data_IF_742158847554
#
_entry.id   IF_742158847554
#
_cell.length_a   1.000
_cell.length_b   1.000
_cell.length_c   1.000
_cell.angle_alpha   90.00
_cell.angle_beta   90.00
_cell.angle_gamma   90.00
#
_symmetry.space_group_name_H-M   'P 1'
#
loop_
_entity.id
_entity.type
_entity.pdbx_description
1 polymer ?
#
# COMPACT_ATOMS: atom_id res chain seq x y z
N UNK A 1 -6.90 -6.16 -58.48
CA UNK A 1 -7.66 -5.26 -57.47
C UNK A 1 -8.47 -6.19 -56.79
N UNK A 2 -7.91 -6.50 -55.27
CA UNK A 2 -8.97 -7.39 -54.45
C UNK A 2 -10.05 -6.87 -53.97
N UNK A 3 -11.32 -7.53 -54.27
CA UNK A 3 -12.83 -7.37 -53.89
C UNK A 3 -13.12 -8.03 -52.96
N UNK A 4 -13.18 -7.25 -51.67
CA UNK A 4 -13.73 -7.89 -50.66
C UNK A 4 -15.78 -8.25 -50.85
N UNK A 5 -15.80 -9.18 -50.54
CA UNK A 5 -17.53 -9.87 -50.63
C UNK A 5 -18.05 -9.51 -49.24
N UNK A 6 -18.98 -8.61 -48.90
CA UNK A 6 -19.54 -9.10 -47.36
C UNK A 6 -20.53 -9.53 -47.37
N UNK A 7 -21.33 -10.82 -47.09
CA UNK A 7 -22.52 -11.33 -46.65
C UNK A 7 -23.39 -11.37 -45.75
N UNK A 8 -24.70 -10.35 -45.40
CA UNK A 8 -25.42 -10.16 -44.69
C UNK A 8 -26.14 -10.53 -43.45
N UNK A 9 -26.84 -11.87 -44.35
CA UNK A 9 -27.60 -12.61 -43.95
C UNK A 9 -27.39 -13.87 -42.92
N UNK A 10 -26.27 -14.04 -42.41
CA UNK A 10 -25.64 -14.58 -41.80
C UNK A 10 -25.55 -13.88 -40.08
N UNK A 11 -26.51 -14.40 -38.97
CA UNK A 11 -25.63 -13.47 -38.12
C UNK A 11 -25.29 -14.75 -37.07
N UNK A 12 -24.62 -14.33 -35.81
CA UNK A 12 -24.51 -14.96 -34.56
C UNK A 12 -24.36 -14.64 -33.13
N UNK A 13 -25.04 -15.04 -32.34
CA UNK A 13 -25.10 -14.12 -31.03
C UNK A 13 -23.62 -13.97 -30.54
N UNK A 14 -23.49 -12.62 -30.38
CA UNK A 14 -22.13 -11.92 -30.22
C UNK A 14 -22.33 -11.27 -28.71
N UNK A 15 -22.99 -12.30 -27.77
CA UNK A 15 -23.17 -11.65 -25.85
C UNK A 15 -22.03 -11.45 -25.65
N UNK A 16 -20.76 -12.73 -25.76
CA UNK A 16 -19.54 -12.70 -24.74
C UNK A 16 -18.10 -12.82 -25.87
N UNK A 17 -18.16 -12.49 -26.40
CA UNK A 17 -17.19 -12.19 -27.29
C UNK A 17 -15.92 -11.24 -26.47
N UNK A 18 -15.94 -10.07 -26.11
CA UNK A 18 -15.35 -9.42 -25.31
C UNK A 18 -15.06 -9.53 -24.06
N UNK A 19 -14.15 -9.59 -23.40
CA UNK A 19 -13.88 -9.30 -21.91
C UNK A 19 -12.48 -9.39 -21.47
N UNK A 20 -12.12 -9.31 -19.96
CA UNK A 20 -11.09 -8.79 -19.47
C UNK A 20 -10.75 -10.00 -18.79
N UNK A 21 -8.79 -10.09 -19.07
CA UNK A 21 -8.56 -10.99 -18.04
C UNK A 21 -8.04 -10.46 -17.02
N UNK A 22 -7.71 -11.07 -15.73
CA UNK A 22 -6.61 -10.22 -14.64
C UNK A 22 -6.40 -11.08 -13.75
N UNK A 23 -4.80 -11.38 -13.43
CA UNK A 23 -4.51 -11.69 -12.82
C UNK A 23 -2.96 -10.84 -12.33
N UNK A 24 -2.35 -10.76 -11.23
CA UNK A 24 -1.70 -9.86 -10.32
C UNK A 24 -0.15 -10.18 -10.86
N UNK A 25 0.03 -10.06 -12.18
CA UNK A 25 1.35 -9.49 -12.70
C UNK A 25 1.49 -8.16 -12.99
N UNK A 26 2.66 -8.05 -12.30
CA UNK A 26 3.30 -6.54 -12.34
C UNK A 26 2.69 -5.81 -11.71
N UNK A 27 2.26 -5.85 -10.39
CA UNK A 27 1.45 -5.13 -9.73
C UNK A 27 0.08 -4.48 -10.09
N UNK A 28 -0.61 -5.54 -10.91
CA UNK A 28 -1.64 -4.97 -11.62
C UNK A 28 -2.96 -5.20 -10.30
N UNK A 29 -3.14 -5.73 -9.40
CA UNK A 29 -3.58 -5.78 -8.19
C UNK A 29 -3.16 -5.05 -7.17
N UNK A 30 -2.05 -5.47 -6.63
CA UNK A 30 -1.46 -4.75 -4.90
C UNK A 30 -0.48 -3.84 -6.11
N UNK A 31 -0.70 -2.34 -5.68
CA UNK A 31 -0.42 -1.31 -6.44
C UNK A 31 -0.80 -0.96 -7.82
N UNK A 32 -1.92 -1.19 -8.23
CA UNK A 32 -2.61 -1.58 -9.53
C UNK A 32 -4.36 -1.41 -9.10
N UNK A 33 -4.83 -2.30 -9.47
CA UNK A 33 -6.10 -1.96 -8.90
C UNK A 33 -6.76 -2.02 -7.75
N UNK A 34 -5.98 -2.56 -6.58
CA UNK A 34 -6.80 -2.65 -5.42
C UNK A 34 -5.70 -1.05 -4.92
N UNK A 35 -6.81 -0.39 -3.98
CA UNK A 35 -6.55 0.95 -3.83
C UNK A 35 -5.61 1.36 -2.56
N UNK A 36 -5.05 0.46 -2.02
CA UNK A 36 -3.94 0.34 -1.24
C UNK A 36 -2.79 1.16 -1.80
N UNK A 37 -2.38 2.15 -1.11
CA UNK A 37 -1.07 2.86 -1.32
C UNK A 37 0.24 1.95 -0.94
N UNK A 38 0.52 1.24 0.28
CA UNK A 38 1.44 1.00 1.20
C UNK A 38 1.95 0.09 0.91
N UNK A 39 3.07 -0.37 0.03
CA UNK A 39 3.39 -1.43 -0.51
C UNK A 39 4.12 -2.34 0.59
N UNK A 40 3.67 -3.59 1.13
CA UNK A 40 4.00 -4.73 1.93
C UNK A 40 3.82 -3.72 3.56
N UNK A 41 2.48 -3.63 3.28
CA UNK A 41 2.13 -2.72 4.92
C UNK A 41 2.00 -4.12 5.92
N UNK A 42 2.28 -4.99 5.99
CA UNK A 42 2.26 -5.73 7.00
C UNK A 42 3.43 -6.78 7.28
N UNK A 43 4.69 -6.49 6.44
CA UNK A 43 5.92 -6.95 6.59
C UNK A 43 6.20 -8.22 6.29
N UNK A 44 5.23 -8.82 5.69
CA UNK A 44 5.43 -10.44 4.79
C UNK A 44 6.11 -10.65 3.89
N UNK A 45 6.47 -9.58 3.19
CA UNK A 45 7.79 -9.84 1.73
C UNK A 45 8.63 -10.76 2.11
N UNK A 46 8.76 -12.20 1.51
CA UNK A 46 10.24 -13.09 1.74
C UNK A 46 10.83 -13.08 0.63
N UNK A 47 11.95 -14.13 0.56
CA UNK A 47 12.37 -14.45 -0.71
C UNK A 47 12.22 -15.23 -1.10
N UNK A 48 11.21 -16.30 -0.70
CA UNK A 48 9.96 -16.92 -1.38
C UNK A 48 9.11 -16.29 -2.26
N UNK A 49 8.74 -14.65 -2.38
CA UNK A 49 7.69 -14.48 -3.07
C UNK A 49 8.58 -14.03 -4.18
N UNK A 50 10.18 -13.60 -3.91
CA UNK A 50 10.70 -12.71 -4.83
C UNK A 50 12.11 -13.00 -4.25
N UNK A 51 13.28 -13.24 -5.16
CA UNK A 51 14.24 -13.08 -4.56
C UNK A 51 14.83 -12.12 -3.99
N UNK A 52 14.39 -11.12 -4.62
CA UNK A 52 14.62 -9.60 -4.14
C UNK A 52 14.28 -8.81 -2.93
N UNK A 53 12.75 -9.82 -2.17
CA UNK A 53 12.01 -9.57 -1.41
C UNK A 53 12.63 -9.72 -0.28
N UNK A 54 12.63 -8.96 0.86
CA UNK A 54 12.96 -9.17 2.08
C UNK A 54 12.00 -8.29 3.09
N UNK A 55 11.43 -8.47 4.60
CA UNK A 55 10.56 -8.35 4.90
C UNK A 55 10.70 -6.55 5.65
N UNK A 56 11.33 -5.62 4.94
CA UNK A 56 11.42 -4.51 5.35
C UNK A 56 11.74 -3.92 3.77
N UNK A 57 10.96 -4.62 2.64
CA UNK A 57 11.02 -4.35 1.41
C UNK A 57 9.64 -3.33 0.92
N UNK A 58 10.13 -1.88 0.74
CA UNK A 58 9.77 -0.85 0.42
C UNK A 58 9.88 0.31 1.68
N UNK A 59 9.92 -0.30 2.65
CA UNK A 59 10.67 0.56 4.10
C UNK A 59 12.01 1.07 4.17
N UNK A 60 12.19 2.62 4.26
CA UNK A 60 13.38 3.25 4.30
C UNK A 60 13.52 3.95 5.43
N UNK A 61 14.75 4.09 6.59
CA UNK A 61 14.78 4.43 7.68
C UNK A 61 14.72 6.07 7.48
N UNK A 62 14.40 6.81 8.48
CA UNK A 62 14.77 8.27 8.03
C UNK A 62 15.61 8.65 9.56
N UNK A 63 17.24 8.99 8.96
CA UNK A 63 18.15 9.29 10.34
C UNK A 63 18.62 10.74 9.57
N UNK A 64 18.01 11.96 9.91
CA UNK A 64 17.73 13.08 9.25
C UNK A 64 18.69 13.81 10.66
N UNK A 65 19.87 15.15 10.77
CA UNK A 65 20.07 15.82 11.94
C UNK A 65 21.07 15.35 13.13
N UNK A 66 21.37 13.93 12.71
CA UNK A 66 22.24 13.30 13.89
C UNK A 66 21.21 12.36 14.52
N UNK A 67 20.06 11.96 13.67
CA UNK A 67 19.35 10.69 14.06
C UNK A 67 19.85 9.78 14.16
N UNK A 68 19.10 8.16 14.73
CA UNK A 68 19.59 6.80 14.80
C UNK A 68 18.58 6.25 15.14
N UNK A 69 18.24 5.73 14.42
CA UNK A 69 16.87 4.69 14.30
C UNK A 69 17.15 3.15 14.28
N UNK A 70 16.96 1.96 14.49
CA UNK A 70 16.98 0.88 14.22
C UNK A 70 15.34 0.12 14.25
N UNK A 71 15.63 -0.41 13.01
CA UNK A 71 14.34 -1.31 12.49
C UNK A 71 14.57 -3.18 12.44
N UNK A 72 13.59 -3.29 13.03
CA UNK A 72 13.98 -5.10 12.51
C UNK A 72 12.52 -5.38 12.63
N UNK A 73 12.29 -6.44 12.14
CA UNK A 73 10.98 -7.21 12.08
C UNK A 73 11.12 -8.49 13.03
N UNK A 74 9.68 -8.60 13.56
CA UNK A 74 9.63 -9.67 14.56
C UNK A 74 7.70 -10.60 14.20
N UNK A 75 7.82 -11.41 14.62
CA UNK A 75 6.67 -12.64 14.59
C UNK A 75 6.36 -13.23 16.22
N UNK A 76 6.82 -12.64 17.27
CA UNK A 76 6.89 -13.49 18.63
C UNK A 76 5.31 -12.92 19.12
N UNK A 77 4.58 -11.69 19.02
CA UNK A 77 4.10 -11.87 19.94
C UNK A 77 2.99 -10.10 18.20
N UNK A 78 2.32 -11.01 17.35
CA UNK A 78 1.41 -10.45 15.91
C UNK A 78 0.49 -10.04 16.30
N UNK A 79 0.52 -9.16 15.72
CA UNK A 79 -1.53 -8.88 15.69
C UNK A 79 -2.20 -9.68 14.75
N UNK A 80 -1.57 -10.06 14.19
CA UNK A 80 -2.34 -11.27 13.15
C UNK A 80 -1.77 -12.86 13.27
N UNK A 81 -2.28 -13.75 13.54
CA UNK A 81 -1.46 -14.76 13.46
C UNK A 81 -1.20 -15.66 11.87
N UNK A 82 -2.22 -15.12 11.39
CA UNK A 82 -2.38 -14.97 9.59
C UNK A 82 -0.76 -14.17 8.93
N UNK A 83 -0.87 -13.30 9.64
CA UNK A 83 0.38 -12.18 8.88
C UNK A 83 0.99 -11.98 10.30
N UNK A 84 1.92 -12.90 10.92
CA UNK A 84 2.51 -13.09 11.83
C UNK A 84 3.78 -11.94 12.18
N UNK A 85 4.33 -11.07 10.93
CA UNK A 85 5.53 -10.02 10.59
C UNK A 85 5.04 -8.73 11.15
N UNK A 86 5.59 -8.09 12.01
CA UNK A 86 5.26 -6.52 12.63
C UNK A 86 6.78 -5.97 12.69
N UNK A 87 6.79 -4.78 12.40
CA UNK A 87 7.64 -3.66 12.46
C UNK A 87 7.89 -3.44 14.30
N UNK A 88 9.69 -3.49 14.71
CA UNK A 88 9.60 -2.66 15.77
C UNK A 88 10.81 -1.68 15.64
N UNK A 89 10.39 -0.37 15.69
CA UNK A 89 10.93 0.72 15.39
C UNK A 89 11.77 1.40 16.54
N UNK A 90 13.01 1.78 16.75
CA UNK A 90 13.27 2.29 17.97
C UNK A 90 14.30 3.48 17.65
N UNK A 91 13.98 4.94 18.31
CA UNK A 91 14.55 5.65 17.59
C UNK A 91 15.79 6.21 19.04
N UNK A 92 16.52 5.46 18.85
CA UNK A 92 17.60 5.30 19.47
C UNK A 92 18.54 7.00 19.78
N UNK A 93 18.17 8.02 18.78
CA UNK A 93 18.48 9.56 19.18
C UNK A 93 17.47 10.00 18.08
N UNK A 94 17.12 10.98 19.16
CA UNK A 94 15.78 12.24 17.96
C UNK A 94 17.71 12.92 17.44
N UNK A 95 16.62 13.59 15.97
CA UNK A 95 17.55 14.36 15.48
C UNK A 95 16.24 15.42 14.90
N UNK A 96 16.81 15.98 13.68
CA UNK A 96 15.91 16.91 13.25
C UNK A 96 14.81 16.10 12.68
N UNK A 97 14.67 14.62 12.13
CA UNK A 97 13.90 13.90 11.52
C UNK A 97 14.12 12.44 11.88
N UNK A 98 13.44 11.12 12.47
CA UNK A 98 14.00 9.97 12.84
C UNK A 98 12.46 9.32 12.84
N UNK A 99 12.54 8.49 12.09
CA UNK A 99 11.69 7.36 11.67
C UNK A 99 11.76 6.62 10.50
N UNK A 100 10.96 5.80 9.92
CA UNK A 100 10.55 5.17 8.82
C UNK A 100 9.56 5.51 7.58
N UNK A 101 10.29 5.39 6.53
CA UNK A 101 9.02 5.77 5.56
C UNK A 101 8.74 4.57 4.41
N UNK A 102 7.61 4.22 3.65
CA UNK A 102 7.35 3.80 3.06
C UNK A 102 6.96 4.06 1.69
N UNK A 103 7.80 3.61 0.41
CA UNK A 103 8.43 4.32 -0.86
C UNK A 103 6.64 4.17 -1.74
N UNK A 104 5.70 3.42 -0.87
CA UNK A 104 4.75 3.03 -1.79
C UNK A 104 5.50 1.69 -3.31
N UNK A 105 4.51 2.30 -4.51
CA UNK A 105 4.77 1.45 -5.43
C UNK A 105 5.34 2.28 -6.61
N UNK A 106 5.80 1.37 -7.35
CA UNK A 106 7.01 1.86 -8.46
C UNK A 106 7.95 3.74 -8.11
N UNK A 107 6.80 4.45 -8.30
CA UNK A 107 7.75 5.87 -8.25
C UNK A 107 7.07 6.70 -6.97
N UNK A 108 6.30 5.65 -6.08
CA UNK A 108 5.75 6.20 -5.41
C UNK A 108 4.44 5.88 -4.72
N UNK A 109 3.71 7.37 -4.27
CA UNK A 109 2.27 7.23 -3.84
C UNK A 109 1.50 8.39 -4.68
N UNK A 110 0.84 8.61 -5.35
CA UNK A 110 0.13 9.26 -5.53
C UNK A 110 -1.17 9.84 -5.01
N UNK A 111 -0.96 11.36 -5.04
CA UNK A 111 -1.59 12.22 -3.86
C UNK A 111 -2.07 13.29 -4.85
N UNK A 112 -3.62 13.83 -4.61
CA UNK A 112 -4.14 15.10 -5.48
C UNK A 112 -4.64 15.53 -4.43
N UNK A 113 -4.81 16.76 -5.24
CA UNK A 113 -5.19 18.29 -4.27
C UNK A 113 -6.25 18.19 -4.03
N UNK A 114 -6.73 18.43 -2.22
CA UNK A 114 -8.07 18.70 -2.31
C UNK A 114 -8.73 17.08 -1.63
N UNK A 115 -7.88 16.22 -2.26
CA UNK A 115 -8.40 14.48 -1.78
C UNK A 115 -7.40 14.53 -0.44
N UNK A 116 -8.52 13.53 -0.20
CA UNK A 116 -8.36 12.42 1.46
C UNK A 116 -8.12 11.29 0.99
N UNK A 117 -7.15 11.06 2.44
CA UNK A 117 -6.39 9.61 2.34
C UNK A 117 -6.79 8.98 3.77
N UNK A 118 -7.36 7.86 4.12
CA UNK A 118 -7.30 7.53 5.46
C UNK A 118 -6.24 6.72 5.56
N UNK A 119 -5.19 7.01 6.61
CA UNK A 119 -4.67 6.21 7.48
C UNK A 119 -5.06 5.12 8.66
N UNK A 120 -4.38 4.31 8.66
CA UNK A 120 -4.52 3.06 9.64
C UNK A 120 -3.36 2.49 9.75
N UNK A 121 -3.22 2.14 11.12
CA UNK A 121 -2.27 0.88 11.52
C UNK A 121 -2.76 0.28 12.71
N UNK A 122 -2.46 -0.79 13.13
CA UNK A 122 -2.18 -1.36 14.48
C UNK A 122 -0.63 -0.98 15.30
N UNK A 123 -0.60 -0.38 16.70
CA UNK A 123 0.44 0.02 17.37
C UNK A 123 0.40 -0.62 18.55
N UNK A 124 1.37 -0.70 19.24
CA UNK A 124 1.85 -0.81 20.61
C UNK A 124 3.07 -0.41 21.09
N UNK A 125 3.26 0.23 22.40
CA UNK A 125 4.83 0.29 23.01
C UNK A 125 4.34 0.55 24.71
N UNK A 126 5.49 0.04 24.92
CA UNK A 126 5.67 -0.40 26.57
C UNK A 126 5.87 1.21 27.35
N UNK A 127 5.86 2.17 26.45
CA UNK A 127 5.87 3.57 27.51
C UNK A 127 5.25 4.75 26.10
N UNK A 128 4.57 5.38 26.34
CA UNK A 128 3.78 6.11 25.69
C UNK A 128 5.03 7.01 24.59
N UNK A 129 4.51 6.43 23.41
CA UNK A 129 5.11 7.17 22.45
C UNK A 129 4.48 8.10 21.33
N UNK A 130 4.64 9.59 21.14
CA UNK A 130 4.40 10.21 19.79
C UNK A 130 4.96 10.32 18.70
N UNK A 131 4.10 9.94 17.70
CA UNK A 131 4.51 9.57 16.39
C UNK A 131 3.64 10.58 15.43
N UNK A 132 4.63 11.37 14.57
CA UNK A 132 4.02 11.85 13.29
C UNK A 132 3.65 11.29 12.10
N UNK A 133 2.89 11.11 11.42
CA UNK A 133 3.03 10.46 10.00
C UNK A 133 2.20 11.39 9.39
N UNK A 134 3.14 11.15 8.19
CA UNK A 134 3.04 12.18 7.51
C UNK A 134 3.38 11.85 5.69
N UNK A 135 2.59 12.15 4.88
CA UNK A 135 2.77 12.42 3.42
C UNK A 135 3.75 13.22 3.24
N UNK A 136 5.12 12.71 2.60
CA UNK A 136 6.55 13.93 2.16
C UNK A 136 6.20 13.46 0.51
N UNK A 137 6.62 14.69 -0.28
CA UNK A 137 6.94 14.66 -1.05
C UNK A 137 8.68 13.56 -1.63
N UNK A 138 8.90 13.80 -3.00
CA UNK A 138 10.23 13.14 -3.20
C UNK A 138 11.24 13.52 -2.35
N UNK A 139 11.11 15.36 -2.64
CA UNK A 139 12.16 15.78 -1.74
C UNK A 139 12.62 15.83 -0.12
N UNK A 140 11.69 15.20 0.48
CA UNK A 140 11.64 14.69 1.83
C UNK A 140 10.66 16.70 2.80
N UNK A 141 9.88 17.33 1.72
CA UNK A 141 9.08 17.99 2.51
C UNK A 141 7.87 17.31 2.74
N UNK A 142 7.30 17.93 4.11
CA UNK A 142 5.76 17.23 4.14
C UNK A 142 4.94 17.98 3.66
N UNK A 143 3.79 17.28 3.13
CA UNK A 143 3.02 17.85 2.21
C UNK A 143 1.64 17.92 3.04
N UNK A 144 1.82 17.27 3.72
CA UNK A 144 0.27 16.56 4.97
C UNK A 144 1.08 15.99 5.83
N UNK A 145 0.46 16.21 7.05
CA UNK A 145 0.99 15.02 8.66
C UNK A 145 -0.08 15.32 9.48
N UNK A 146 -0.18 14.29 10.41
CA UNK A 146 -0.77 14.44 11.60
C UNK A 146 -0.43 13.59 13.17
N UNK A 147 -0.05 14.18 14.10
CA UNK A 147 0.63 13.37 15.22
C UNK A 147 -0.62 12.89 15.75
N UNK A 148 -0.12 11.47 16.90
CA UNK A 148 -0.84 10.02 17.66
C UNK A 148 0.11 9.87 18.81
N UNK A 149 -0.75 9.60 19.70
CA UNK A 149 0.04 8.99 20.85
C UNK A 149 -0.18 7.34 20.92
N UNK A 150 0.61 6.61 20.69
CA UNK A 150 0.88 5.59 20.91
C UNK A 150 0.77 5.13 22.83
N UNK A 151 0.05 4.78 23.37
CA UNK A 151 -0.76 4.43 25.14
C UNK A 151 -0.38 3.39 25.32
N UNK A 152 -0.69 2.73 24.40
CA UNK A 152 -0.93 1.28 24.49
C UNK A 152 0.08 -0.14 24.52
N UNK A 153 0.04 -0.97 25.51
CA UNK A 153 1.15 -1.73 25.64
C UNK A 153 0.31 -3.07 24.23
N UNK A 154 -0.83 -2.93 24.63
CA UNK A 154 -1.39 -4.09 24.11
C UNK A 154 -1.23 -3.62 22.47
N UNK A 155 -1.70 -4.55 21.40
CA UNK A 155 -2.16 -4.16 19.69
C UNK A 155 -3.51 -3.35 19.88
N UNK A 156 -3.57 -2.04 19.60
CA UNK A 156 -4.81 -0.97 19.28
C UNK A 156 -4.51 -0.47 17.76
N UNK A 157 -5.42 -0.43 17.26
CA UNK A 157 -6.15 0.54 16.09
C UNK A 157 -6.07 2.03 15.61
N UNK A 158 -5.19 2.23 15.12
CA UNK A 158 -4.80 4.12 15.51
C UNK A 158 -5.48 4.73 14.16
N UNK A 159 -6.61 5.41 13.74
CA UNK A 159 -6.58 5.99 12.27
C UNK A 159 -7.22 7.02 12.35
N UNK A 160 -7.28 8.04 10.73
CA UNK A 160 -7.19 9.38 11.14
C UNK A 160 -7.33 9.84 9.45
N UNK A 161 -7.16 10.81 8.69
CA UNK A 161 -7.66 11.15 7.56
C UNK A 161 -6.65 12.15 7.53
N UNK A 162 -6.04 12.61 6.09
CA UNK A 162 -4.97 13.24 6.08
C UNK A 162 -5.74 13.80 4.52
N UNK A 163 -5.38 15.15 4.21
CA UNK A 163 -5.79 15.95 2.94
C UNK A 163 -4.66 16.42 2.01
N UNK A 164 -4.30 16.18 0.92
CA UNK A 164 -3.59 16.59 0.38
C UNK A 164 -3.67 18.09 -0.35
N UNK A 165 -2.67 18.82 -0.02
CA UNK A 165 -3.50 20.30 -0.55
C UNK A 165 -2.49 20.44 -1.69
N UNK A 166 -2.08 19.29 -2.87
CA UNK A 166 -1.09 19.47 -4.01
C UNK A 166 -1.21 18.01 -4.16
N UNK A 167 -0.96 17.95 -6.12
CA UNK A 167 -0.81 17.08 -6.59
C UNK A 167 0.79 16.39 -6.47
N UNK A 168 0.66 15.18 -6.14
CA UNK A 168 2.03 14.90 -6.27
C UNK A 168 2.48 12.97 -6.45
N UNK A 169 2.68 12.88 -7.33
CA UNK A 169 2.96 11.23 -8.24
C UNK A 169 3.97 10.53 -7.63
N UNK A 170 4.61 11.16 -6.71
CA UNK A 170 5.82 10.23 -6.04
C UNK A 170 6.29 10.28 -4.63
N UNK A 171 5.30 10.68 -4.28
CA UNK A 171 5.29 10.94 -2.96
C UNK A 171 5.92 9.91 -2.02
N UNK A 172 5.31 9.76 -0.80
CA UNK A 172 5.65 8.65 0.25
C UNK A 172 5.14 8.76 1.64
N UNK A 173 4.51 7.77 2.63
CA UNK A 173 4.47 7.88 3.53
C UNK A 173 5.56 7.72 4.81
N UNK A 174 5.63 8.98 5.82
CA UNK A 174 6.64 8.68 6.59
C UNK A 174 5.54 8.29 7.90
N UNK A 175 6.52 7.48 9.11
CA UNK A 175 5.97 7.36 10.21
C UNK A 175 7.17 7.71 10.94
N UNK A 176 7.14 9.53 12.09
CA UNK A 176 8.21 9.75 12.96
C UNK A 176 8.38 10.02 13.99
N UNK A 177 9.50 10.58 14.97
CA UNK A 177 8.95 10.78 16.41
C UNK A 177 10.11 11.73 16.49
N UNK A 178 9.70 12.73 17.74
CA UNK A 178 10.62 13.63 17.95
C UNK A 178 11.74 13.15 19.65
N UNK A 179 11.15 12.36 19.76
CA UNK A 179 11.36 11.49 20.79
C UNK A 179 12.40 10.27 20.77
N UNK A 180 13.15 9.79 21.59
CA UNK A 180 13.85 8.68 22.01
C UNK A 180 12.43 7.63 22.56
N UNK A 181 12.28 6.71 22.07
CA UNK A 181 11.06 5.50 22.22
C UNK A 181 11.26 4.44 20.99
N UNK A 182 10.71 3.38 21.35
CA UNK A 182 10.28 2.26 20.61
C UNK A 182 9.16 1.84 20.99
N UNK A 183 8.59 1.43 19.71
CA UNK A 183 7.32 0.82 19.27
C UNK A 183 7.05 0.00 18.05
N UNK A 184 5.55 -0.69 18.01
CA UNK A 184 5.75 -1.66 16.85
C UNK A 184 4.18 -1.41 16.12
N UNK A 185 4.56 -1.58 14.81
CA UNK A 185 3.44 -1.11 13.95
C UNK A 185 3.42 -2.72 13.04
N UNK A 186 2.22 -2.64 12.86
CA UNK A 186 1.18 -3.54 11.91
C UNK A 186 0.43 -2.96 11.17
N UNK A 187 0.02 -3.54 9.66
CA UNK A 187 -0.89 -3.12 8.30
C UNK A 187 -0.53 -1.80 8.95
N UNK A 188 -0.02 -1.60 8.10
CA UNK A 188 -0.03 0.29 7.96
C UNK A 188 -0.65 0.86 6.83
N UNK A 189 -1.52 1.26 6.68
CA UNK A 189 -2.57 1.49 5.32
C UNK A 189 -2.39 2.61 4.96
N UNK A 190 -2.73 3.14 4.11
CA UNK A 190 -2.82 4.56 3.37
C UNK A 190 -3.64 4.62 2.41
N UNK A 191 -5.51 4.66 2.20
CA UNK A 191 -6.27 4.40 1.49
C UNK A 191 -6.98 5.61 0.56
N UNK A 192 -7.52 6.09 -0.32
CA UNK A 192 -7.93 6.79 -1.13
C UNK A 192 -9.61 6.91 -0.46
N UNK A 193 -9.75 7.93 0.08
CA UNK A 193 -11.12 7.97 0.65
C UNK A 193 -12.11 8.01 -0.43
N UNK A 194 -12.06 8.73 -1.77
CA UNK A 194 -12.47 8.12 -2.74
C UNK A 194 -11.98 6.66 -3.52
N UNK A 195 -13.06 5.96 -3.85
CA UNK A 195 -12.62 4.72 -4.53
C UNK A 195 -13.55 4.41 -5.14
N UNK A 196 -13.44 3.52 -6.44
CA UNK A 196 -14.19 2.75 -7.16
C UNK A 196 -15.86 2.31 -6.72
N UNK A 197 -17.07 3.61 -6.74
CA UNK A 197 -18.29 2.71 -6.28
C UNK A 197 -18.05 3.32 -4.97
N UNK A 198 -17.20 3.74 -4.23
CA UNK A 198 -17.28 4.36 -2.80
C UNK A 198 -16.92 2.85 -1.77
N UNK A 199 -16.02 2.01 -2.71
CA UNK A 199 -16.21 0.66 -1.50
C UNK A 199 -15.00 0.84 -0.23
N UNK A 200 -15.42 0.48 0.81
CA UNK A 200 -14.16 0.39 1.88
C UNK A 200 -13.44 -0.82 1.34
N UNK A 201 -12.09 -0.71 1.23
CA UNK A 201 -11.09 -1.52 1.03
C UNK A 201 -11.15 -2.40 -0.27
N UNK A 202 -11.84 -1.04 -1.47
CA UNK A 202 -12.07 -1.32 -2.76
C UNK A 202 -11.20 -0.79 -3.72
N UNK A 203 -11.71 -0.64 -5.03
CA UNK A 203 -10.58 -0.59 -5.98
C UNK A 203 -10.13 1.21 -6.24
N UNK A 204 -9.04 1.19 -7.37
CA UNK A 204 -8.52 2.85 -7.58
C UNK A 204 -9.14 3.46 -8.41
N UNK A 205 -9.59 4.52 -8.42
CA UNK A 205 -10.79 5.07 -9.22
C UNK A 205 -10.76 4.95 -10.62
N UNK A 206 -9.67 5.13 -10.63
CA UNK A 206 -9.09 5.51 -12.59
C UNK A 206 -8.94 4.87 -13.24
N UNK A 207 -7.88 3.59 -12.44
CA UNK A 207 -8.06 2.20 -13.05
C UNK A 207 -9.61 1.66 -13.40
N UNK A 208 -10.32 1.39 -12.16
CA UNK A 208 -11.75 0.55 -12.10
C UNK A 208 -12.44 1.53 -13.09
N UNK A 209 -12.56 2.30 -13.30
CA UNK A 209 -12.94 3.18 -14.39
C UNK A 209 -12.70 3.30 -16.04
N UNK A 210 -11.13 3.20 -16.04
CA UNK A 210 -10.50 2.57 -17.49
C UNK A 210 -11.39 1.32 -17.69
N UNK A 211 -11.39 0.26 -16.63
CA UNK A 211 -11.58 -1.06 -17.40
C UNK A 211 -13.39 -1.30 -17.48
N UNK A 212 -14.26 -0.49 -16.80
CA UNK A 212 -15.80 -0.49 -16.73
C UNK A 212 -15.97 0.54 -17.90
N UNK A 213 -15.27 1.40 -18.69
CA UNK A 213 -15.60 1.72 -19.75
C UNK A 213 -14.88 1.14 -21.35
N UNK A 214 -14.19 -0.07 -20.76
CA UNK A 214 -14.22 -1.25 -21.80
C UNK A 214 -15.52 -1.91 -22.00
N UNK A 215 -16.33 -1.66 -21.18
CA UNK A 215 -17.81 -2.28 -20.90
C UNK A 215 -17.68 -4.36 -21.29
N UNK A 216 -16.61 -4.76 -20.74
CA UNK A 216 -16.39 -5.96 -20.61
C UNK A 216 -17.89 -7.19 -20.41
N UNK A 217 -18.19 -8.06 -21.20
CA UNK A 217 -19.02 -8.86 -20.33
C UNK A 217 -18.63 -9.91 -19.69
N UNK A 218 -17.24 -9.86 -19.63
CA UNK A 218 -16.75 -10.73 -18.35
C UNK A 218 -15.48 -10.53 -17.85
N UNK A 219 -15.06 -11.17 -16.76
CA UNK A 219 -13.45 -11.08 -15.75
C UNK A 219 -13.56 -12.41 -16.22
N UNK A 220 -12.23 -12.85 -16.31
CA UNK A 220 -11.77 -13.85 -15.92
C UNK A 220 -10.41 -13.45 -14.74
N UNK A 221 -10.72 -13.96 -13.67
CA UNK A 221 -9.83 -14.31 -12.20
C UNK A 221 -10.17 -15.09 -11.69
N UNK A 222 -8.66 -15.37 -10.79
CA UNK A 222 -7.96 -14.98 -10.17
C UNK A 222 -6.41 -14.60 -11.60
N UNK A 223 -6.92 -15.57 -12.15
CA UNK A 223 -5.46 -15.36 -13.18
C UNK A 223 -5.44 -16.62 -13.87
N UNK A 224 -4.03 -16.94 -14.42
CA UNK A 224 -3.52 -17.61 -15.28
C UNK A 224 -2.06 -18.74 -14.21
N UNK A 225 -0.87 -18.36 -15.11
CA UNK A 225 0.17 -18.82 -14.19
C UNK A 225 0.35 -18.60 -12.75
N UNK A 226 -0.16 -18.02 -12.54
CA UNK A 226 0.43 -17.59 -10.59
C UNK A 226 -0.26 -18.10 -10.14
N UNK A 227 -1.76 -18.72 -10.60
CA UNK A 227 -2.45 -19.55 -9.49
C UNK A 227 -1.61 -21.60 -9.48
N UNK A 228 -0.51 -21.39 -11.02
CA UNK A 228 0.23 -22.98 -10.89
C UNK A 228 1.26 -22.71 -10.17
N UNK A 229 1.97 -22.00 -9.69
CA UNK A 229 3.10 -21.62 -9.20
C UNK A 229 3.29 -21.84 -7.75
N UNK A 230 3.52 -22.35 -6.91
CA UNK A 230 3.83 -22.42 -5.59
C UNK A 230 3.11 -23.87 -4.58
N UNK A 231 4.25 -24.38 -4.11
CA UNK A 231 3.82 -25.83 -2.98
C UNK A 231 2.71 -25.65 -2.45
N UNK A 232 0.99 -25.76 -2.49
CA UNK A 232 0.35 -25.90 -1.11
C UNK A 232 0.93 -26.39 -0.08
N UNK A 233 1.90 -26.89 0.10
CA UNK A 233 2.18 -27.64 0.96
C UNK A 233 3.60 -27.63 1.57
N UNK A 234 3.56 -26.56 2.17
CA UNK A 234 5.29 -26.08 3.21
C UNK A 234 4.86 -26.11 4.63
#
# INVERSE_FOLDING_TARGET
>A
MNKITVTTNKKASMSDFYGIFFEDINHAADGGLYGEMIRNRAFEFSPMDNPSYQALTAWKRIEEGGASVSSFVSNKSPFSKRNPNYLILEINKAGTRAGIKNLGYNSGIAVKEDESYNFSCYAKSDKPCEITVSIDNAYGEVITEKSLNITSNEWTEYSFTLTSPVDDFSAVLAVTSKQECKFCLDFVSLFPVKTYKNRKNGMRNDIAEMLADLKPKFMRFPGGCLIHDGTLNS
#
